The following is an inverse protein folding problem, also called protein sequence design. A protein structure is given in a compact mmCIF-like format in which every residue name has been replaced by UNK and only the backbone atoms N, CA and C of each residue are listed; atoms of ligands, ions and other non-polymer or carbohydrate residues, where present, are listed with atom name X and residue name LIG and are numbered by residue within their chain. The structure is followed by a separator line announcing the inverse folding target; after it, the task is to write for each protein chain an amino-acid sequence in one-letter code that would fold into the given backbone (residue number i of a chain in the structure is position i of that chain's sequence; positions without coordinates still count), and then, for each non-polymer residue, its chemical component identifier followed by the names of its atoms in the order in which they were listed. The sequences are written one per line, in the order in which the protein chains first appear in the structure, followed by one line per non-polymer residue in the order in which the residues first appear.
data_IF_528975997058
#
_entry.id   IF_528975997058
#
_cell.length_a   1.000
_cell.length_b   1.000
_cell.length_c   1.000
_cell.angle_alpha   90.00
_cell.angle_beta   90.00
_cell.angle_gamma   90.00
#
_symmetry.space_group_name_H-M   'P 1'
#
loop_
_entity.id
_entity.type
_entity.pdbx_description
1 polymer ?
#
# COMPACT_ATOMS: atom_id res chain seq x y z
N UNK A 1 39.89 32.54 6.51
CA UNK A 1 38.84 32.07 7.49
C UNK A 1 37.97 31.09 7.18
N UNK A 2 38.16 29.92 6.11
CA UNK A 2 36.95 29.32 5.76
C UNK A 2 35.99 28.53 6.76
N UNK A 3 35.19 28.10 6.07
CA UNK A 3 34.07 27.15 6.19
C UNK A 3 32.92 27.48 7.80
N UNK A 4 32.07 27.21 6.76
CA UNK A 4 30.35 27.05 7.19
C UNK A 4 29.78 26.32 5.87
N UNK A 5 30.31 25.42 5.71
CA UNK A 5 29.45 24.43 5.24
C UNK A 5 28.97 23.02 5.85
N UNK A 6 27.73 23.53 6.61
CA UNK A 6 26.91 22.69 7.18
C UNK A 6 26.00 22.12 5.82
N UNK A 7 26.04 21.10 5.14
CA UNK A 7 25.09 20.71 4.27
C UNK A 7 23.50 19.94 4.46
N UNK A 8 22.94 20.68 4.20
CA UNK A 8 21.66 20.11 4.31
C UNK A 8 21.08 19.22 3.36
N UNK A 9 21.25 18.01 4.24
CA UNK A 9 21.03 16.49 3.07
C UNK A 9 19.52 17.04 2.55
N UNK A 10 19.55 17.33 1.42
CA UNK A 10 18.91 16.78 -0.27
C UNK A 10 17.50 15.94 0.07
N UNK A 11 16.36 17.10 0.48
CA UNK A 11 15.03 17.09 0.34
C UNK A 11 14.60 16.64 -1.15
N UNK A 12 14.64 15.34 -1.59
CA UNK A 12 14.67 14.91 -3.01
C UNK A 12 13.04 15.07 -3.34
N UNK A 13 12.40 16.59 -4.45
CA UNK A 13 11.62 16.91 -4.61
C UNK A 13 10.65 15.36 -5.07
N UNK A 14 9.46 15.47 -4.76
CA UNK A 14 8.15 14.87 -4.64
C UNK A 14 7.85 15.01 -5.98
N UNK A 15 7.74 16.00 -6.54
CA UNK A 15 7.53 16.35 -8.04
C UNK A 15 8.51 16.15 -8.92
N UNK A 16 9.55 16.06 -8.70
CA UNK A 16 10.85 15.37 -9.62
C UNK A 16 10.51 13.62 -9.81
N UNK A 17 9.87 13.01 -9.42
CA UNK A 17 10.33 11.63 -8.50
C UNK A 17 9.09 10.89 -9.68
N UNK A 18 9.95 10.10 -10.70
CA UNK A 18 8.90 9.40 -11.42
C UNK A 18 7.97 8.26 -10.40
N UNK A 19 6.75 7.82 -10.50
CA UNK A 19 5.84 7.02 -9.49
C UNK A 19 6.41 5.85 -9.69
N UNK A 20 7.40 5.26 -8.82
CA UNK A 20 7.36 4.18 -8.93
C UNK A 20 6.40 2.97 -8.72
N UNK A 21 5.97 2.60 -9.11
CA UNK A 21 4.69 1.49 -9.76
C UNK A 21 5.64 0.13 -9.03
N UNK A 22 5.15 -0.18 -7.59
CA UNK A 22 5.62 -1.34 -7.07
C UNK A 22 4.39 -2.46 -7.56
N UNK A 23 5.13 -3.75 -8.22
CA UNK A 23 4.23 -4.97 -8.74
C UNK A 23 3.65 -5.60 -7.61
N UNK A 24 2.08 -5.96 -7.75
CA UNK A 24 1.60 -6.32 -7.03
C UNK A 24 2.19 -7.70 -5.89
N UNK A 25 2.50 -8.03 -5.25
CA UNK A 25 2.54 -9.17 -4.45
C UNK A 25 2.20 -10.40 -5.41
N UNK A 26 2.81 -11.47 -5.17
CA UNK A 26 2.06 -12.83 -6.04
C UNK A 26 1.28 -13.47 -6.00
N UNK A 27 0.18 -13.29 -6.15
CA UNK A 27 -0.23 -14.11 -6.06
C UNK A 27 -1.83 -13.03 -4.78
N UNK A 28 -2.14 -12.04 -5.14
CA UNK A 28 -2.72 -10.97 -4.84
C UNK A 28 -4.02 -11.18 -5.77
N UNK A 29 -5.37 -11.83 -5.15
CA UNK A 29 -6.65 -11.96 -5.94
C UNK A 29 -7.77 -11.64 -5.23
N UNK A 30 -8.73 -11.27 -5.68
CA UNK A 30 -10.30 -11.25 -4.83
C UNK A 30 -10.41 -12.09 -3.62
N UNK A 31 -10.43 -13.43 -3.68
CA UNK A 31 -10.52 -14.41 -2.64
C UNK A 31 -9.17 -13.79 -1.57
N UNK A 32 -8.36 -13.75 -1.51
CA UNK A 32 -7.20 -13.53 -0.60
C UNK A 32 -7.35 -12.12 0.03
N UNK A 33 -7.90 -11.42 -0.82
CA UNK A 33 -8.14 -10.02 -0.47
C UNK A 33 -9.60 -10.20 0.69
N UNK A 34 -10.45 -11.02 0.25
CA UNK A 34 -11.58 -11.07 1.35
C UNK A 34 -11.05 -12.34 2.68
N UNK A 35 -10.48 -13.20 2.11
CA UNK A 35 -10.23 -13.92 3.06
C UNK A 35 -9.88 -13.61 4.45
N UNK A 36 -8.21 -12.00 3.90
CA UNK A 36 -7.55 -11.44 4.96
C UNK A 36 -8.92 -11.02 5.48
N UNK A 37 -9.79 -10.12 5.06
CA UNK A 37 -10.90 -9.14 5.60
C UNK A 37 -11.67 -9.79 6.68
N UNK A 38 -12.23 -10.90 6.52
CA UNK A 38 -12.34 -11.63 7.23
C UNK A 38 -12.06 -12.10 8.74
N UNK A 39 -10.36 -12.53 8.17
CA UNK A 39 -9.43 -12.86 9.47
C UNK A 39 -9.57 -11.23 10.39
N UNK A 40 -9.05 -10.24 9.49
CA UNK A 40 -9.20 -9.13 10.15
C UNK A 40 -10.48 -8.75 10.71
N UNK A 41 -11.51 -9.27 10.82
CA UNK A 41 -13.01 -9.02 11.57
C UNK A 41 -12.89 -9.65 12.22
N UNK A 42 -12.70 -11.14 12.27
CA UNK A 42 -12.89 -12.08 13.36
C UNK A 42 -11.86 -12.15 14.68
N UNK A 43 -10.47 -11.46 14.32
CA UNK A 43 -9.32 -10.74 15.27
C UNK A 43 -9.32 -9.45 15.96
N UNK A 44 -10.43 -8.73 15.28
CA UNK A 44 -10.14 -6.93 15.76
C UNK A 44 -11.33 -6.85 15.77
N UNK A 45 -12.43 -6.90 15.26
CA UNK A 45 -13.89 -6.52 15.34
C UNK A 45 -13.97 -5.54 13.89
N UNK A 46 -14.56 -5.07 13.91
CA UNK A 46 -15.75 -3.95 12.60
C UNK A 46 -14.78 -2.99 13.04
N UNK A 47 -14.64 -2.62 13.78
CA UNK A 47 -13.97 -1.24 13.92
C UNK A 47 -12.37 -1.04 12.94
N UNK A 48 -11.76 -2.37 12.87
CA UNK A 48 -10.60 -2.45 12.27
C UNK A 48 -10.34 -2.98 10.97
N UNK A 49 -11.66 -2.65 10.63
CA UNK A 49 -11.91 -3.47 8.88
C UNK A 49 -11.77 -1.89 7.99
N UNK A 50 -10.71 -1.70 7.57
CA UNK A 50 -10.47 -0.66 6.51
C UNK A 50 -9.47 -1.18 5.52
N UNK A 51 -10.11 -1.06 4.01
CA UNK A 51 -8.80 -1.36 2.84
C UNK A 51 -7.73 -0.72 3.02
N UNK A 52 -7.13 0.16 3.83
CA UNK A 52 -5.76 0.40 4.42
C UNK A 52 -5.08 -1.22 5.15
N UNK A 53 -6.26 -1.47 6.16
CA UNK A 53 -5.32 -2.44 6.92
C UNK A 53 -4.95 -3.51 6.22
N UNK A 54 -6.27 -3.78 5.11
CA UNK A 54 -6.02 -5.23 4.61
C UNK A 54 -5.18 -5.29 3.26
N UNK A 55 -4.64 -3.67 2.86
CA UNK A 55 -3.58 -3.42 1.81
C UNK A 55 -2.27 -3.76 2.84
N UNK A 56 -2.05 -2.87 3.87
CA UNK A 56 -1.21 -3.42 4.87
C UNK A 56 -0.68 -5.44 5.37
N UNK A 57 -1.84 -5.51 5.58
CA UNK A 57 -1.76 -7.27 5.86
C UNK A 57 -1.30 -8.27 4.80
N UNK A 58 -1.50 -7.44 3.65
CA UNK A 58 -1.16 -8.13 2.16
C UNK A 58 0.08 -7.43 1.46
N UNK A 59 0.54 -6.68 2.14
CA UNK A 59 1.96 -6.17 1.63
C UNK A 59 1.69 -5.39 0.66
N UNK A 60 0.37 -5.20 -0.12
CA UNK A 60 0.18 -4.97 -1.35
C UNK A 60 -0.70 -3.35 -1.28
N UNK A 61 -0.62 -2.18 -2.84
CA UNK A 61 -0.66 -0.75 -2.47
C UNK A 61 -2.26 -0.57 -2.52
N UNK A 62 -2.41 -0.05 -1.54
CA UNK A 62 -4.28 0.38 -2.05
C UNK A 62 -5.15 0.58 -3.25
N UNK A 63 -4.26 0.70 -3.88
CA UNK A 63 -4.89 0.78 -5.41
C UNK A 63 -5.50 -0.03 -5.99
N UNK A 64 -4.42 -1.16 -5.72
CA UNK A 64 -4.16 -2.57 -6.22
C UNK A 64 -5.38 -3.14 -5.96
N UNK A 65 -5.66 -3.27 -4.74
CA UNK A 65 -7.29 -3.65 -3.63
C UNK A 65 -8.36 -3.64 -4.89
N UNK A 66 -8.49 -2.55 -4.61
CA UNK A 66 -9.27 -1.69 -5.82
C UNK A 66 -9.65 -2.34 -7.17
N UNK A 67 -8.68 -2.26 -7.56
CA UNK A 67 -8.84 -2.89 -8.99
C UNK A 67 -8.85 -4.40 -9.16
N UNK A 68 -8.27 -5.88 -7.62
CA UNK A 68 -9.02 -6.72 -8.08
C UNK A 68 -10.24 -6.96 -7.39
N UNK A 69 -11.10 -5.81 -6.86
CA UNK A 69 -12.38 -5.60 -6.48
C UNK A 69 -13.44 -5.52 -7.64
N UNK A 70 -12.91 -4.54 -8.25
CA UNK A 70 -13.78 -4.58 -9.84
C UNK A 70 -13.39 -4.97 -11.10
N UNK A 71 -12.29 -5.43 -11.02
CA UNK A 71 -11.60 -6.39 -12.80
C UNK A 71 -12.72 -7.26 -12.51
N UNK A 72 -14.07 -7.60 -12.58
CA UNK A 72 -14.52 -8.89 -12.63
C UNK A 72 -15.04 -8.55 -14.50
N UNK A 73 -14.13 -9.96 -15.26
CA UNK A 73 -14.47 -10.52 -16.40
C UNK A 73 -15.84 -11.53 -15.79
N UNK A 74 -17.09 -11.43 -15.93
CA UNK A 74 -17.99 -12.48 -16.33
C UNK A 74 -17.73 -13.70 -17.34
#
# INVERSE_FOLDING_TARGET
MADRERGTAKTASVWLTPPVRRPDPPGLSRDRIVRTAVELLGAEGLQALSMHRVAAALGAGHMSLYWHLTSSPA
#
